data_IF_378774262050
#
_entry.id   IF_378774262050
#
_cell.length_a   1.000
_cell.length_b   1.000
_cell.length_c   1.000
_cell.angle_alpha   90.00
_cell.angle_beta   90.00
_cell.angle_gamma   90.00
#
_symmetry.space_group_name_H-M   'P 1'
#
loop_
_entity.id
_entity.type
_entity.pdbx_description
1 polymer ?
#
# COMPACT_ATOMS: atom_id res chain seq x y z
N UNK A 1 -44.65 -75.29 -20.68
CA UNK A 1 -45.02 -73.89 -20.91
C UNK A 1 -45.22 -72.91 -19.87
N UNK A 2 -46.53 -73.35 -19.36
CA UNK A 2 -47.04 -72.68 -17.96
C UNK A 2 -45.91 -72.22 -16.82
N UNK A 3 -44.96 -73.36 -16.23
CA UNK A 3 -44.27 -73.44 -15.21
C UNK A 3 -42.87 -72.00 -15.32
N UNK A 4 -42.22 -71.84 -16.21
CA UNK A 4 -41.74 -70.73 -16.86
C UNK A 4 -42.33 -69.48 -16.84
N UNK A 5 -43.14 -69.37 -17.09
CA UNK A 5 -44.02 -68.23 -16.53
C UNK A 5 -44.07 -67.88 -16.09
N UNK A 6 -44.76 -68.99 -14.42
CA UNK A 6 -45.02 -68.78 -13.16
C UNK A 6 -43.84 -68.47 -12.19
N UNK A 7 -42.43 -69.23 -12.96
CA UNK A 7 -41.20 -68.50 -12.22
C UNK A 7 -40.55 -67.67 -12.85
N UNK A 8 -41.01 -66.74 -13.87
CA UNK A 8 -40.82 -65.32 -14.41
C UNK A 8 -41.23 -64.40 -13.59
N UNK A 9 -43.01 -64.34 -13.39
CA UNK A 9 -43.64 -63.87 -13.02
C UNK A 9 -43.11 -63.60 -11.13
N UNK A 10 -43.02 -64.51 -10.71
CA UNK A 10 -42.15 -64.47 -9.09
C UNK A 10 -41.24 -63.89 -8.98
N UNK A 11 -40.39 -64.19 -9.79
CA UNK A 11 -38.74 -63.35 -10.16
C UNK A 11 -39.17 -62.03 -10.11
N UNK A 12 -39.79 -61.58 -10.88
CA UNK A 12 -39.99 -59.81 -11.29
C UNK A 12 -40.70 -59.27 -10.16
N UNK A 13 -41.38 -60.34 -9.28
CA UNK A 13 -42.23 -59.54 -7.92
C UNK A 13 -41.17 -59.51 -6.94
N UNK A 14 -39.93 -60.37 -6.52
CA UNK A 14 -39.31 -60.39 -5.97
C UNK A 14 -38.03 -59.20 -6.13
N UNK A 15 -37.86 -58.70 -7.36
CA UNK A 15 -36.99 -58.05 -8.01
C UNK A 15 -37.63 -56.64 -7.51
N UNK A 16 -38.89 -56.53 -8.09
CA UNK A 16 -39.73 -55.16 -7.58
C UNK A 16 -39.69 -54.70 -5.95
N UNK A 17 -40.61 -55.90 -5.46
CA UNK A 17 -39.98 -55.77 -4.02
C UNK A 17 -38.85 -55.46 -3.47
N UNK A 18 -37.60 -56.02 -3.64
CA UNK A 18 -36.01 -55.35 -3.22
C UNK A 18 -35.66 -54.24 -3.70
N UNK A 19 -36.37 -53.71 -5.25
CA UNK A 19 -35.96 -52.16 -5.60
C UNK A 19 -37.12 -51.28 -3.98
N UNK A 20 -37.86 -51.39 -4.12
CA UNK A 20 -38.44 -50.47 -2.91
C UNK A 20 -38.38 -50.47 -1.99
N UNK A 21 -37.38 -51.42 -1.06
CA UNK A 21 -36.68 -51.86 -0.23
C UNK A 21 -35.46 -50.80 -0.06
N UNK A 22 -34.95 -51.09 -0.82
CA UNK A 22 -33.33 -50.11 -1.53
C UNK A 22 -33.81 -48.94 -1.62
N UNK A 23 -34.93 -48.54 -2.23
CA UNK A 23 -35.20 -47.04 -2.30
C UNK A 23 -35.16 -46.19 -0.82
N UNK A 24 -36.09 -46.63 -0.23
CA UNK A 24 -36.85 -46.18 1.05
C UNK A 24 -35.48 -46.22 1.98
N UNK A 25 -34.46 -47.49 1.90
CA UNK A 25 -33.63 -47.08 3.18
C UNK A 25 -32.45 -45.78 2.47
N UNK A 26 -31.70 -45.74 1.28
CA UNK A 26 -31.49 -44.45 0.69
C UNK A 26 -32.34 -43.42 0.65
N UNK A 27 -33.21 -43.38 0.87
CA UNK A 27 -33.89 -42.32 1.36
C UNK A 27 -33.56 -41.62 2.24
N UNK A 28 -33.50 -42.82 3.36
CA UNK A 28 -33.56 -42.40 4.69
C UNK A 28 -31.90 -42.05 4.83
N UNK A 29 -30.99 -43.25 4.19
CA UNK A 29 -29.89 -42.79 4.52
C UNK A 29 -29.49 -41.05 3.99
N UNK A 30 -29.83 -40.83 3.12
CA UNK A 30 -29.63 -39.30 2.56
C UNK A 30 -30.18 -38.32 3.06
N UNK A 31 -31.17 -38.48 4.15
CA UNK A 31 -31.62 -37.60 4.76
C UNK A 31 -30.43 -37.28 6.13
N UNK A 32 -30.37 -38.81 6.69
CA UNK A 32 -29.09 -38.61 7.66
C UNK A 32 -28.00 -38.05 7.07
N UNK A 33 -27.58 -38.35 5.68
CA UNK A 33 -26.01 -37.74 5.22
C UNK A 33 -26.61 -35.95 5.40
N UNK A 34 -27.22 -35.59 4.56
CA UNK A 34 -27.70 -34.09 4.70
C UNK A 34 -27.89 -33.53 6.05
N UNK A 35 -28.59 -34.14 6.83
CA UNK A 35 -28.39 -33.61 8.00
C UNK A 35 -27.12 -33.87 9.15
N UNK A 36 -25.84 -34.48 8.72
CA UNK A 36 -24.50 -34.89 8.80
C UNK A 36 -24.11 -33.71 8.48
N UNK A 37 -24.07 -33.45 7.06
CA UNK A 37 -23.33 -32.31 6.70
C UNK A 37 -23.82 -30.94 6.47
N UNK A 38 -25.01 -30.51 7.24
CA UNK A 38 -25.46 -28.98 7.79
C UNK A 38 -24.65 -29.26 9.48
N UNK A 39 -24.89 -30.32 9.89
CA UNK A 39 -24.40 -30.18 11.23
C UNK A 39 -23.18 -29.51 10.92
N UNK A 40 -22.29 -30.45 10.18
CA UNK A 40 -20.52 -30.21 10.58
C UNK A 40 -20.66 -28.85 9.14
N UNK A 41 -21.20 -28.61 8.78
CA UNK A 41 -21.23 -27.12 8.23
C UNK A 41 -21.41 -26.18 9.17
N UNK A 42 -22.42 -26.13 10.08
CA UNK A 42 -22.68 -25.52 11.21
C UNK A 42 -21.82 -25.09 12.23
N UNK A 43 -21.11 -26.40 12.67
CA UNK A 43 -19.45 -26.44 13.29
C UNK A 43 -18.51 -26.00 12.98
N UNK A 44 -18.23 -25.92 11.78
CA UNK A 44 -17.13 -25.69 10.73
C UNK A 44 -17.03 -23.97 10.72
N UNK A 45 -18.57 -23.80 10.56
CA UNK A 45 -18.75 -21.81 10.37
C UNK A 45 -18.75 -21.49 11.68
N UNK A 46 -18.72 -22.41 12.92
CA UNK A 46 -19.42 -21.31 14.00
C UNK A 46 -17.52 -21.18 14.41
N UNK A 47 -16.42 -22.52 14.01
CA UNK A 47 -14.83 -22.48 14.31
C UNK A 47 -14.42 -21.39 13.05
N UNK A 48 -14.67 -20.61 11.95
CA UNK A 48 -14.56 -19.92 11.29
C UNK A 48 -14.65 -18.63 10.51
N UNK A 49 -15.84 -18.18 11.13
CA UNK A 49 -16.92 -17.52 10.79
C UNK A 49 -16.38 -16.31 12.00
N UNK A 50 -17.00 -16.78 13.30
CA UNK A 50 -16.58 -15.93 14.36
C UNK A 50 -14.81 -15.39 14.44
N UNK A 51 -14.16 -15.87 14.71
CA UNK A 51 -12.61 -15.55 14.13
C UNK A 51 -12.90 -14.59 12.64
N UNK A 52 -12.81 -14.70 11.92
CA UNK A 52 -13.19 -14.12 10.76
C UNK A 52 -13.69 -12.54 10.63
N UNK A 53 -15.07 -12.55 11.63
CA UNK A 53 -15.50 -11.69 12.10
C UNK A 53 -15.11 -10.65 12.56
N UNK A 54 -14.64 -11.12 13.16
CA UNK A 54 -13.33 -10.74 15.03
C UNK A 54 -12.23 -10.00 14.18
N UNK A 55 -11.55 -10.56 13.35
CA UNK A 55 -10.36 -9.96 12.24
C UNK A 55 -11.11 -8.77 11.44
N UNK A 56 -12.49 -8.89 10.92
CA UNK A 56 -12.28 -7.97 10.24
C UNK A 56 -12.94 -6.72 10.68
N UNK A 57 -13.57 -6.97 12.21
CA UNK A 57 -13.94 -5.63 13.02
C UNK A 57 -12.51 -4.77 13.83
N UNK A 58 -11.84 -5.76 13.91
CA UNK A 58 -10.60 -5.41 14.49
C UNK A 58 -10.26 -4.57 13.20
N UNK A 59 -9.89 -5.13 11.84
CA UNK A 59 -8.82 -4.31 10.68
C UNK A 59 -9.69 -2.82 10.31
N UNK A 60 -11.19 -3.20 10.44
CA UNK A 60 -12.03 -1.46 10.15
C UNK A 60 -11.50 -0.99 11.09
N UNK A 61 -11.56 -1.05 13.22
CA UNK A 61 -11.23 -0.18 13.63
C UNK A 61 -9.59 0.42 13.79
N UNK A 62 -9.11 -0.63 13.14
CA UNK A 62 -7.84 0.07 12.51
C UNK A 62 -7.51 1.06 11.72
N UNK A 63 -8.45 0.40 10.83
CA UNK A 63 -8.68 1.76 9.26
C UNK A 63 -9.41 3.30 9.63
N UNK A 64 -10.34 2.67 11.01
CA UNK A 64 -10.80 4.06 11.24
C UNK A 64 -9.92 5.03 12.22
N UNK A 65 -9.01 4.14 13.12
CA UNK A 65 -8.38 4.88 14.14
C UNK A 65 -7.11 5.90 12.80
N UNK A 66 -6.22 4.96 12.01
CA UNK A 66 -5.94 5.59 10.98
C UNK A 66 -6.50 6.34 10.20
N UNK A 67 -7.27 6.76 9.89
CA UNK A 67 -7.83 8.12 9.42
C UNK A 67 -8.26 9.22 10.31
N UNK A 68 -8.61 9.28 11.22
CA UNK A 68 -8.40 10.12 12.32
C UNK A 68 -7.10 10.24 12.95
N UNK A 69 -6.16 10.00 12.78
CA UNK A 69 -5.00 10.14 13.09
C UNK A 69 -4.48 11.06 11.50
N UNK A 70 -4.56 10.88 10.33
CA UNK A 70 -4.70 11.41 9.02
C UNK A 70 -5.38 12.57 8.89
N UNK A 71 -6.25 12.36 9.57
CA UNK A 71 -7.14 14.03 9.56
C UNK A 71 -6.57 15.04 10.65
N UNK A 72 -5.97 14.22 11.85
CA UNK A 72 -5.48 15.56 13.02
C UNK A 72 -4.09 16.13 12.34
N UNK A 73 -3.48 15.34 11.62
CA UNK A 73 -1.97 15.54 10.82
C UNK A 73 -2.65 16.78 9.59
N UNK A 74 -3.26 16.63 9.09
CA UNK A 74 -3.95 17.60 7.91
C UNK A 74 -4.38 19.06 8.56
N UNK A 75 -5.04 18.72 9.56
CA UNK A 75 -5.33 19.99 10.26
C UNK A 75 -4.34 20.45 10.94
N UNK A 76 -3.39 19.86 11.55
CA UNK A 76 -2.11 20.64 12.40
C UNK A 76 -1.78 21.17 11.14
N UNK A 77 -1.32 20.67 10.33
CA UNK A 77 -0.52 20.88 8.97
C UNK A 77 -0.90 22.57 8.24
N UNK A 78 -2.06 22.17 7.90
CA UNK A 78 -3.30 23.77 7.50
C UNK A 78 -2.98 24.71 8.70
N UNK A 79 -3.38 24.18 10.19
CA UNK A 79 -3.32 25.43 10.74
C UNK A 79 -1.59 26.09 10.85
N UNK A 80 -0.18 25.31 11.22
CA UNK A 80 1.42 25.74 10.47
C UNK A 80 0.97 27.04 9.38
N UNK A 81 0.27 25.90 8.51
CA UNK A 81 1.03 26.68 7.53
C UNK A 81 -0.04 28.40 7.37
N UNK A 82 -1.15 28.54 8.07
CA UNK A 82 -1.92 29.88 8.54
C UNK A 82 -1.18 30.77 9.29
N UNK A 83 -0.30 29.81 10.44
CA UNK A 83 0.45 30.56 11.40
C UNK A 83 2.07 30.98 10.63
N UNK A 84 2.22 30.33 9.82
CA UNK A 84 3.10 30.81 8.41
C UNK A 84 2.99 31.94 7.67
N UNK A 85 2.10 31.83 7.21
CA UNK A 85 1.18 33.13 6.47
C UNK A 85 0.94 34.38 7.11
N UNK A 86 0.47 34.38 8.58
CA UNK A 86 0.51 35.50 9.01
C UNK A 86 1.48 35.82 9.16
N UNK A 87 2.27 35.15 9.72
CA UNK A 87 3.74 35.53 10.18
C UNK A 87 4.26 35.92 9.18
N UNK A 88 4.80 36.08 7.78
CA UNK A 88 5.23 36.31 6.77
C UNK A 88 4.34 37.33 6.40
N UNK A 89 2.87 37.80 6.38
CA UNK A 89 2.35 38.90 6.13
C UNK A 89 2.72 39.95 7.41
N UNK A 90 2.80 39.33 8.92
CA UNK A 90 2.91 40.80 9.60
C UNK A 90 4.33 41.23 9.13
N UNK A 91 5.40 40.40 8.75
CA UNK A 91 7.32 40.96 8.73
C UNK A 91 6.54 41.97 7.09
N UNK A 92 6.21 41.76 6.62
CA UNK A 92 5.94 42.61 4.91
C UNK A 92 5.04 43.35 5.31
N UNK A 93 3.91 43.63 6.37
CA UNK A 93 3.18 44.80 6.92
C UNK A 93 4.48 45.78 7.37
N UNK A 94 5.30 45.14 8.10
CA UNK A 94 6.82 46.07 9.17
C UNK A 94 7.60 46.44 7.96
N UNK A 95 7.71 45.72 6.93
CA UNK A 95 9.06 46.37 6.45
C UNK A 95 8.13 47.58 5.60
N UNK A 96 6.90 47.47 5.14
CA UNK A 96 6.34 48.63 4.10
C UNK A 96 6.00 49.92 5.62
N UNK A 97 5.70 49.25 6.89
CA UNK A 97 5.50 50.49 7.95
C UNK A 97 7.25 51.35 7.50
N UNK A 98 7.85 50.83 7.74
CA UNK A 98 9.47 51.35 7.93
C UNK A 98 10.31 51.78 6.61
N UNK A 99 9.69 51.52 5.46
CA UNK A 99 10.35 52.13 4.35
C UNK A 99 9.28 53.08 4.06
N UNK A 100 7.90 53.26 4.50
CA UNK A 100 7.26 54.45 4.57
C UNK A 100 7.60 55.85 4.93
N UNK A 101 8.26 55.13 6.61
CA UNK A 101 9.15 56.25 7.16
C UNK A 101 10.52 56.54 6.51
N UNK A 102 10.97 55.93 5.86
CA UNK A 102 12.35 56.08 4.88
C UNK A 102 12.51 57.36 4.00
N UNK A 103 12.71 58.46 4.11
CA UNK A 103 12.80 59.43 3.02
C UNK A 103 13.50 59.25 1.58
N UNK A 104 14.78 58.16 1.51
CA UNK A 104 15.07 57.38 0.75
C UNK A 104 14.44 56.62 -0.02
N UNK A 105 13.44 56.15 0.09
CA UNK A 105 12.74 54.92 -0.24
C UNK A 105 11.39 55.14 -1.09
N UNK A 106 11.19 55.37 -2.25
CA UNK A 106 10.45 55.54 -3.07
C UNK A 106 8.94 54.66 -2.90
N UNK A 107 8.20 54.54 -1.90
CA UNK A 107 7.30 53.61 -1.77
C UNK A 107 5.94 53.83 -2.75
N UNK A 108 6.25 55.04 -3.87
CA UNK A 108 5.00 54.74 -4.56
C UNK A 108 5.03 54.72 -6.02
N UNK A 109 6.19 54.42 -6.37
CA UNK A 109 6.75 53.54 -7.79
C UNK A 109 6.06 52.54 -7.38
N UNK A 110 5.39 52.45 -9.19
CA UNK A 110 5.19 50.93 -9.75
C UNK A 110 5.83 49.85 -9.64
N UNK A 111 7.07 50.39 -9.38
CA UNK A 111 7.76 49.15 -9.10
C UNK A 111 8.52 48.69 -7.65
N UNK A 112 7.79 49.10 -6.62
CA UNK A 112 8.06 49.12 -5.24
C UNK A 112 7.77 47.46 -5.04
N UNK A 113 8.42 46.60 -4.21
CA UNK A 113 8.09 45.46 -3.75
C UNK A 113 9.11 45.58 -2.07
N UNK A 114 8.51 45.27 -1.32
CA UNK A 114 9.42 45.16 0.23
C UNK A 114 9.90 44.05 0.21
N UNK A 115 10.95 43.93 0.66
CA UNK A 115 12.59 43.25 1.18
C UNK A 115 12.01 43.04 2.38
N UNK A 116 11.49 41.87 2.33
CA UNK A 116 11.86 40.91 3.57
C UNK A 116 12.48 39.98 3.92
N UNK A 117 14.04 40.04 4.42
CA UNK A 117 15.14 39.37 4.72
C UNK A 117 14.22 37.58 4.98
N UNK A 118 15.15 37.05 4.00
CA UNK A 118 14.82 35.27 4.24
C UNK A 118 13.13 34.87 3.70
N UNK A 119 12.60 35.39 2.96
CA UNK A 119 12.05 34.96 1.95
C UNK A 119 12.57 34.12 1.00
N UNK A 120 12.44 33.61 0.31
CA UNK A 120 13.15 31.77 -0.72
C UNK A 120 13.29 32.94 -1.89
N UNK A 121 12.99 33.77 -2.30
CA UNK A 121 13.46 34.54 -3.24
C UNK A 121 14.60 35.96 -3.29
N UNK A 122 15.34 35.51 -2.46
CA UNK A 122 16.58 36.15 -1.75
C UNK A 122 17.65 35.47 -1.98
N UNK A 123 17.92 34.99 -2.70
CA UNK A 123 19.06 34.49 -3.18
C UNK A 123 19.98 35.60 -3.30
N UNK A 124 20.82 34.85 -2.00
CA UNK A 124 21.78 36.32 -1.72
C UNK A 124 22.87 36.36 -3.28
N UNK A 125 22.43 37.64 -3.88
CA UNK A 125 23.65 37.79 -4.80
C UNK A 125 24.72 38.19 -3.88
N UNK A 126 25.86 37.62 -4.08
CA UNK A 126 27.29 37.20 -3.66
C UNK A 126 26.99 38.69 -4.03
N UNK A 127 28.25 39.14 -3.04
CA UNK A 127 28.59 40.72 -3.49
C UNK A 127 29.57 40.70 -4.47
N UNK A 128 29.39 41.17 -5.46
CA UNK A 128 30.51 41.71 -6.67
C UNK A 128 31.95 42.18 -5.97
N UNK A 129 32.86 41.12 -5.82
CA UNK A 129 33.67 41.64 -5.34
C UNK A 129 34.34 42.61 -6.73
N UNK A 130 34.00 43.70 -6.72
CA UNK A 130 34.49 44.85 -7.39
C UNK A 130 35.85 44.97 -6.63
N UNK A 131 37.16 44.99 -7.36
CA UNK A 131 38.21 45.20 -7.32
C UNK A 131 39.22 44.78 -6.14
N UNK A 132 39.87 43.83 -7.00
CA UNK A 132 41.71 43.42 -6.36
C UNK A 132 42.12 42.97 -7.75
N UNK A 133 42.84 43.90 -8.42
CA UNK A 133 44.08 43.50 -9.25
C UNK A 133 44.57 42.14 -9.06
N UNK A 134 45.22 41.21 -10.23
CA UNK A 134 45.64 40.42 -10.20
C UNK A 134 47.53 40.66 -10.01
N UNK A 135 48.17 40.36 -9.20
CA UNK A 135 48.94 40.12 -8.61
C UNK A 135 50.05 38.68 -8.38
N UNK A 136 50.27 38.14 -9.46
CA UNK A 136 51.50 37.35 -9.63
C UNK A 136 52.35 36.31 -8.75
N UNK A 137 51.60 34.84 -8.94
CA UNK A 137 52.64 33.47 -8.57
C UNK A 137 54.24 33.85 -8.21
N UNK A 138 55.07 33.53 -8.13
CA UNK A 138 55.64 32.15 -8.24
C UNK A 138 56.14 31.34 -6.70
N UNK A 139 55.93 30.08 -6.71
CA UNK A 139 56.72 29.10 -6.43
C UNK A 139 57.19 29.16 -4.99
N UNK A 140 57.17 27.57 -4.39
CA UNK A 140 58.76 26.58 -4.10
C UNK A 140 58.41 25.71 -3.13
N UNK A 141 58.50 24.21 -3.51
CA UNK A 141 58.66 23.45 -2.05
C UNK A 141 59.07 23.36 -1.12
N UNK A 142 58.78 22.39 -0.17
CA UNK A 142 59.41 21.66 0.18
C UNK A 142 58.99 20.39 1.11
N UNK A 143 59.08 19.14 0.46
CA UNK A 143 59.32 17.78 0.71
C UNK A 143 59.63 17.78 2.87
N UNK A 144 59.02 16.78 3.18
CA UNK A 144 59.74 15.38 3.81
C UNK A 144 59.00 14.39 4.53
N UNK A 145 58.91 13.41 4.68
CA UNK A 145 58.92 12.42 5.71
C UNK A 145 58.01 12.17 6.44
N UNK A 146 57.14 10.98 6.41
CA UNK A 146 56.72 9.64 7.58
C UNK A 146 57.98 9.33 8.06
N UNK A 147 57.72 8.69 9.58
CA UNK A 147 57.91 7.66 9.94
C UNK A 147 56.69 7.40 10.73
N UNK A 148 56.26 5.65 10.88
CA UNK A 148 55.51 5.16 11.35
C UNK A 148 55.69 5.32 13.03
N UNK A 149 54.79 4.37 13.93
CA UNK A 149 55.17 4.24 14.98
C UNK A 149 53.90 3.47 15.80
N UNK A 150 53.76 1.84 15.50
CA UNK A 150 52.48 0.93 16.13
C UNK A 150 52.36 1.07 17.57
N UNK A 151 50.91 0.59 17.66
CA UNK A 151 50.03 0.70 18.38
C UNK A 151 48.87 -0.55 18.25
N UNK A 152 49.54 -1.76 18.82
CA UNK A 152 48.35 -2.77 18.63
C UNK A 152 47.85 -2.87 20.15
N UNK A 153 46.43 -2.58 20.10
CA UNK A 153 45.39 -2.92 21.15
C UNK A 153 44.06 -3.77 20.87
N UNK A 154 44.11 -4.67 20.80
CA UNK A 154 43.20 -5.50 20.83
C UNK A 154 41.26 -5.47 20.25
N UNK A 155 41.00 -6.32 19.63
CA UNK A 155 39.73 -6.11 18.81
C UNK A 155 38.85 -7.47 19.90
N UNK A 156 37.40 -6.64 20.68
CA UNK A 156 36.74 -7.70 20.62
C UNK A 156 35.31 -7.09 19.73
N UNK A 157 35.05 -8.15 18.84
CA UNK A 157 33.36 -8.72 18.66
C UNK A 157 32.75 -7.77 18.12
N UNK A 158 32.06 -7.22 17.50
CA UNK A 158 30.36 -7.16 17.00
C UNK A 158 30.00 -7.64 15.23
N UNK A 159 29.31 -8.08 15.32
CA UNK A 159 28.55 -8.46 13.99
C UNK A 159 28.20 -7.53 13.46
N UNK A 160 28.16 -6.41 12.41
CA UNK A 160 27.67 -5.74 11.70
C UNK A 160 27.22 -6.66 10.61
N UNK A 161 25.37 -6.20 10.73
CA UNK A 161 24.49 -7.00 10.27
C UNK A 161 24.23 -6.19 9.19
N UNK A 162 24.63 -6.42 7.87
CA UNK A 162 24.59 -5.57 6.47
C UNK A 162 23.45 -6.04 5.58
N UNK A 163 22.36 -5.12 5.11
CA UNK A 163 21.33 -4.98 4.83
C UNK A 163 21.09 -6.34 3.68
N UNK A 164 20.05 -6.66 3.25
CA UNK A 164 19.55 -7.40 2.76
C UNK A 164 19.75 -7.12 1.14
N UNK A 165 20.54 -7.70 -0.01
CA UNK A 165 20.65 -7.11 -1.21
C UNK A 165 19.26 -7.34 -1.98
N UNK A 166 18.69 -6.49 -2.97
CA UNK A 166 17.78 -6.59 -3.69
C UNK A 166 18.31 -7.11 -4.77
N UNK A 167 17.15 -8.14 -5.12
CA UNK A 167 17.28 -8.91 -6.57
C UNK A 167 17.25 -7.89 -7.78
N UNK A 168 18.40 -7.90 -8.46
CA UNK A 168 18.16 -7.32 -9.93
C UNK A 168 17.54 -8.45 -11.02
N UNK A 169 16.12 -7.54 -11.00
CA UNK A 169 15.36 -8.68 -12.11
C UNK A 169 13.91 -8.70 -12.49
N UNK A 170 13.90 -7.31 -12.00
CA UNK A 170 11.83 -7.16 -11.90
C UNK A 170 11.16 -6.26 -12.83
N UNK A 171 12.18 -5.46 -13.94
CA UNK A 171 12.47 -4.73 -15.13
C UNK A 171 12.74 -5.29 -16.20
N UNK A 172 11.86 -5.72 -17.13
CA UNK A 172 11.11 -5.10 -18.58
C UNK A 172 10.71 -6.49 -19.45
N UNK A 173 9.53 -5.60 -19.39
CA UNK A 173 8.34 -6.53 -19.84
C UNK A 173 7.61 -5.64 -21.07
N UNK A 174 7.90 -4.75 -22.30
CA UNK A 174 7.14 -3.84 -22.96
C UNK A 174 6.02 -4.28 -23.43
N UNK A 175 5.16 -3.23 -23.62
CA UNK A 175 3.62 -3.95 -24.26
C UNK A 175 3.24 -4.48 -25.06
N UNK A 176 2.43 -5.80 -24.46
CA UNK A 176 1.79 -6.84 -25.61
C UNK A 176 0.10 -6.28 -25.17
N UNK A 177 -0.55 -5.49 -26.46
CA UNK A 177 -2.23 -4.73 -26.18
C UNK A 177 -3.08 -6.20 -25.58
N UNK A 178 -3.76 -5.90 -24.72
CA UNK A 178 -5.02 -6.78 -24.77
C UNK A 178 -6.13 -6.89 -25.83
N UNK A 179 -5.55 -8.17 -26.84
CA UNK A 179 -6.48 -8.57 -27.87
C UNK A 179 -8.06 -9.50 -27.08
N UNK A 180 -9.28 -8.33 -26.98
CA UNK A 180 -10.11 -8.41 -27.10
C UNK A 180 -10.81 -9.52 -28.02
N UNK A 181 -10.32 -11.12 -27.93
CA UNK A 181 -11.21 -10.96 -29.17
C UNK A 181 -11.25 -12.92 -28.60
N UNK A 182 -12.70 -13.61 -28.38
CA UNK A 182 -12.68 -14.83 -27.74
C UNK A 182 -14.14 -15.02 -26.88
N UNK A 183 -15.24 -14.96 -27.39
CA UNK A 183 -16.07 -15.32 -27.21
C UNK A 183 -16.05 -16.87 -27.56
N UNK A 184 -16.15 -17.39 -26.50
CA UNK A 184 -15.89 -19.16 -26.36
C UNK A 184 -16.15 -20.07 -25.19
N UNK A 185 -17.29 -20.04 -24.50
CA UNK A 185 -18.06 -20.77 -24.26
C UNK A 185 -17.77 -21.48 -23.21
N UNK A 186 -18.41 -21.62 -22.06
CA UNK A 186 -18.37 -22.37 -20.69
C UNK A 186 -19.64 -22.57 -19.63
N UNK A 187 -20.86 -21.68 -20.30
CA UNK A 187 -21.83 -21.89 -19.51
C UNK A 187 -23.47 -22.11 -20.45
N UNK A 188 -23.18 -23.35 -20.94
CA UNK A 188 -24.85 -23.57 -21.01
C UNK A 188 -24.93 -24.91 -20.59
N UNK A 189 -25.15 -25.33 -19.49
CA UNK A 189 -26.06 -26.21 -18.48
C UNK A 189 -27.17 -25.66 -18.45
N UNK A 190 -28.66 -25.94 -19.28
CA UNK A 190 -29.79 -25.73 -19.21
C UNK A 190 -30.55 -27.16 -19.90
N UNK A 191 -31.03 -27.61 -18.72
CA UNK A 191 -31.61 -28.95 -18.63
C UNK A 191 -33.09 -28.76 -19.65
N UNK A 192 -33.65 -29.54 -20.38
CA UNK A 192 -34.69 -29.69 -21.21
C UNK A 192 -35.03 -31.43 -21.66
N UNK A 193 -35.47 -31.90 -20.37
CA UNK A 193 -36.58 -33.60 -21.95
C UNK A 193 -37.17 -32.96 -22.50
N UNK A 194 -37.76 -34.17 -23.23
CA UNK A 194 -38.88 -34.51 -23.53
C UNK A 194 -40.01 -33.91 -23.76
N UNK A 195 -40.40 -33.82 -25.06
CA UNK A 195 -42.05 -34.14 -25.75
C UNK A 195 -41.41 -35.19 -26.81
#
# INVERSE_FOLDING_TARGET
>A
MTTFIVIAVIVLVVLAVAFVVIQRKNREANIERADQLRTKAATEAQGTIAPAQERAATAEAEAAEARAIAEKAEAEAEAARLEAQQVEASHEAQARAADRLDPRVDHKADDYAPQVAGTVDQQPTAPSDVNAEPATEPATEATTEAPATATDAETPTAPSSGLPRRTPGAQEMPGRPIETDGSGGWFTRKDSEQS
#
